data_IF_968720047557
#
_entry.id   IF_968720047557
#
_cell.length_a   1.000
_cell.length_b   1.000
_cell.length_c   1.000
_cell.angle_alpha   90.00
_cell.angle_beta   90.00
_cell.angle_gamma   90.00
#
_symmetry.space_group_name_H-M   'P 1'
#
loop_
_entity.id
_entity.type
_entity.pdbx_description
1 polymer ?
#
# COMPACT_ATOMS: atom_id res chain seq x y z
N UNK A 1 14.87 16.61 -19.48
CA UNK A 1 14.09 15.99 -20.38
C UNK A 1 14.58 15.87 -21.61
N UNK A 2 15.16 15.09 -21.84
CA UNK A 2 16.00 14.94 -23.52
C UNK A 2 15.17 14.13 -24.21
N UNK A 3 15.24 14.07 -25.67
CA UNK A 3 14.53 13.54 -26.87
C UNK A 3 14.92 11.87 -26.99
N UNK A 4 16.01 11.33 -26.13
CA UNK A 4 16.18 10.01 -25.97
C UNK A 4 15.86 9.19 -24.82
N UNK A 5 15.12 10.28 -23.76
CA UNK A 5 14.84 9.63 -22.59
C UNK A 5 13.91 8.38 -22.71
N UNK A 6 14.28 7.42 -22.53
CA UNK A 6 13.49 5.73 -22.19
C UNK A 6 12.46 6.06 -21.39
N UNK A 7 13.09 6.23 -20.06
CA UNK A 7 12.04 6.28 -18.55
C UNK A 7 12.36 7.58 -17.95
N UNK A 8 11.38 7.97 -17.25
CA UNK A 8 10.84 9.14 -16.57
C UNK A 8 10.35 8.54 -15.11
N UNK A 9 11.13 8.76 -14.15
CA UNK A 9 11.23 8.29 -13.12
C UNK A 9 10.85 9.32 -12.23
N UNK A 10 9.66 9.01 -11.42
CA UNK A 10 9.43 10.30 -10.26
C UNK A 10 9.55 9.48 -8.99
N UNK A 11 10.71 9.87 -8.42
CA UNK A 11 10.99 9.33 -7.03
C UNK A 11 10.40 10.17 -5.76
N UNK A 12 10.16 8.89 -5.10
CA UNK A 12 9.53 9.41 -3.48
C UNK A 12 7.65 10.22 -4.11
N UNK A 13 6.96 10.09 -4.77
CA UNK A 13 5.68 10.73 -4.78
C UNK A 13 4.62 10.70 -3.49
N UNK A 14 4.57 12.18 -3.27
CA UNK A 14 3.56 12.53 -2.42
C UNK A 14 1.92 12.11 -2.22
N UNK A 15 1.38 11.42 -1.09
CA UNK A 15 0.30 10.75 -1.13
C UNK A 15 -1.11 11.50 -1.50
N UNK A 16 -0.84 12.57 -2.10
CA UNK A 16 -1.73 12.93 -2.94
C UNK A 16 -1.46 13.60 -4.60
N UNK A 17 -0.22 12.33 -5.01
CA UNK A 17 0.15 12.78 -6.64
C UNK A 17 -1.29 12.44 -7.26
N UNK A 18 -1.24 13.66 -8.21
CA UNK A 18 -2.43 13.02 -9.27
C UNK A 18 -1.66 12.52 -10.68
N UNK A 19 -1.91 11.31 -10.37
CA UNK A 19 -1.59 10.60 -11.32
C UNK A 19 -2.37 10.71 -12.88
N UNK A 20 -3.21 11.14 -12.62
CA UNK A 20 -4.41 11.46 -14.26
C UNK A 20 -3.44 12.84 -15.14
N UNK A 21 -2.82 13.67 -14.00
CA UNK A 21 -1.88 14.07 -15.04
C UNK A 21 -0.89 13.97 -16.21
N UNK A 22 -0.47 12.27 -15.50
CA UNK A 22 0.50 11.62 -16.41
C UNK A 22 -0.27 10.90 -18.07
N UNK A 23 -1.39 10.94 -17.89
CA UNK A 23 -3.09 10.24 -19.08
C UNK A 23 -2.21 10.65 -19.95
N UNK A 24 -2.01 12.20 -20.58
CA UNK A 24 -1.41 12.82 -21.61
C UNK A 24 0.05 12.11 -21.86
N UNK A 25 0.58 11.87 -21.15
CA UNK A 25 2.41 11.75 -21.28
C UNK A 25 1.96 10.02 -22.03
N UNK A 26 0.90 9.28 -21.42
CA UNK A 26 0.92 7.69 -21.90
C UNK A 26 0.11 7.45 -22.87
N UNK A 27 -1.33 8.47 -23.23
CA UNK A 27 -1.92 7.87 -24.56
C UNK A 27 -1.89 8.92 -25.75
N UNK A 28 -1.46 10.39 -25.76
CA UNK A 28 -1.04 11.20 -26.03
C UNK A 28 0.01 11.37 -26.74
N UNK A 29 1.38 11.01 -26.09
CA UNK A 29 2.93 11.27 -26.29
C UNK A 29 3.64 12.13 -25.53
N UNK A 30 4.61 12.73 -25.55
CA UNK A 30 4.99 13.53 -24.17
C UNK A 30 5.47 14.49 -25.66
N UNK A 31 5.08 16.13 -24.77
CA UNK A 31 5.20 17.13 -25.47
C UNK A 31 6.67 17.81 -24.75
N UNK A 32 7.82 17.93 -25.76
CA UNK A 32 9.11 18.24 -24.85
C UNK A 32 9.11 20.13 -25.17
N UNK A 33 9.05 21.29 -24.27
CA UNK A 33 8.93 22.40 -24.37
C UNK A 33 11.09 23.08 -24.13
N UNK A 34 11.80 23.17 -24.72
CA UNK A 34 12.85 23.64 -24.68
C UNK A 34 12.95 25.23 -24.39
N UNK A 35 13.28 25.76 -23.83
CA UNK A 35 13.43 27.39 -23.45
C UNK A 35 14.01 28.07 -24.74
N UNK A 36 13.48 28.84 -25.40
CA UNK A 36 14.01 29.82 -26.57
C UNK A 36 13.76 28.86 -27.84
N UNK A 37 13.17 27.71 -27.87
CA UNK A 37 13.09 26.95 -29.07
C UNK A 37 11.54 26.39 -29.50
N UNK A 38 11.30 25.95 -30.30
CA UNK A 38 9.93 24.87 -30.75
C UNK A 38 9.37 24.08 -30.03
N UNK A 39 8.11 23.80 -29.26
CA UNK A 39 8.02 22.24 -28.47
C UNK A 39 8.38 21.10 -29.71
N UNK A 40 8.97 20.41 -29.32
CA UNK A 40 8.93 18.82 -29.95
C UNK A 40 7.74 17.84 -29.39
N UNK A 41 7.34 17.47 -30.09
CA UNK A 41 6.11 16.27 -29.67
C UNK A 41 6.44 15.10 -30.32
N UNK A 42 6.86 14.14 -28.98
CA UNK A 42 7.09 12.50 -29.29
C UNK A 42 5.73 11.97 -29.15
N UNK A 43 5.97 11.01 -30.47
CA UNK A 43 4.68 10.20 -30.30
C UNK A 43 4.75 8.93 -29.33
N UNK A 44 3.21 8.93 -28.58
CA UNK A 44 3.35 7.57 -27.80
C UNK A 44 4.23 6.17 -27.89
N UNK A 45 4.89 5.76 -29.18
CA UNK A 45 5.64 4.85 -29.28
C UNK A 45 6.66 5.15 -28.69
N UNK A 46 7.53 6.59 -28.72
CA UNK A 46 8.75 6.91 -28.71
C UNK A 46 9.04 7.64 -27.27
N UNK A 47 7.61 7.65 -26.29
CA UNK A 47 7.05 8.38 -25.06
C UNK A 47 8.10 7.65 -24.31
N UNK A 48 8.73 7.92 -23.20
CA UNK A 48 9.24 7.27 -22.21
C UNK A 48 8.38 6.91 -21.62
N UNK A 49 8.94 5.18 -20.69
CA UNK A 49 8.14 5.02 -19.67
C UNK A 49 8.39 5.52 -18.43
N UNK A 50 6.58 5.58 -17.72
CA UNK A 50 7.18 6.25 -16.32
C UNK A 50 7.38 5.25 -15.27
N UNK A 51 8.11 5.65 -14.67
CA UNK A 51 8.78 4.79 -13.45
C UNK A 51 8.17 5.98 -12.21
N UNK A 52 7.37 5.02 -11.14
CA UNK A 52 6.90 6.03 -9.65
C UNK A 52 7.55 5.02 -8.41
N UNK A 53 7.86 5.50 -7.93
CA UNK A 53 7.88 5.10 -5.98
C UNK A 53 7.16 5.45 -5.41
N UNK A 54 6.72 4.97 -4.36
CA UNK A 54 6.06 5.48 -3.31
C UNK A 54 5.53 4.74 -2.03
N UNK A 55 5.59 5.47 -0.94
CA UNK A 55 5.38 4.46 0.59
C UNK A 55 3.98 4.78 0.55
N UNK A 56 2.98 5.15 -0.24
CA UNK A 56 1.47 5.57 -0.20
C UNK A 56 0.86 4.64 -1.63
N UNK A 57 -0.22 4.55 -1.12
CA UNK A 57 -1.56 3.86 -1.96
C UNK A 57 -1.92 5.00 -2.92
N UNK A 58 -1.36 4.64 -4.49
CA UNK A 58 -1.98 5.53 -5.59
C UNK A 58 -3.49 5.21 -5.54
N UNK A 59 -4.41 6.37 -5.13
CA UNK A 59 -5.96 6.26 -5.52
C UNK A 59 -6.00 6.65 -7.12
N UNK A 60 -6.02 5.21 -7.61
CA UNK A 60 -6.82 4.95 -8.84
C UNK A 60 -7.99 4.92 -9.04
N UNK A 61 -9.10 5.36 -8.74
CA UNK A 61 -10.45 5.21 -9.17
C UNK A 61 -11.11 5.50 -10.32
N UNK A 62 -11.21 4.02 -10.88
CA UNK A 62 -12.04 3.86 -12.38
C UNK A 62 -11.38 2.66 -13.08
N UNK A 63 -11.43 2.05 -14.14
CA UNK A 63 -11.22 1.41 -15.27
C UNK A 63 -10.14 1.65 -16.04
N UNK A 64 -10.24 2.90 -16.63
CA UNK A 64 -9.03 3.53 -17.16
C UNK A 64 -7.82 3.10 -16.70
N UNK A 65 -7.87 3.32 -15.44
CA UNK A 65 -6.54 3.23 -14.13
C UNK A 65 -5.62 1.64 -14.61
N UNK A 66 -6.26 0.68 -14.05
CA UNK A 66 -5.64 -0.23 -13.65
C UNK A 66 -5.40 -1.11 -15.54
N UNK A 67 -5.60 -0.45 -16.62
CA UNK A 67 -5.03 -0.93 -17.81
C UNK A 67 -3.93 -0.09 -18.26
N UNK A 68 -3.11 1.02 -17.28
CA UNK A 68 -2.49 1.99 -18.11
C UNK A 68 -1.04 1.85 -16.39
N UNK A 69 -1.37 1.09 -15.28
CA UNK A 69 -0.62 0.59 -14.88
C UNK A 69 -0.19 -0.71 -14.19
N UNK A 70 1.26 -0.21 -14.02
CA UNK A 70 1.80 -2.27 -13.66
C UNK A 70 2.43 -1.47 -12.39
N UNK A 71 1.74 -2.27 -11.25
CA UNK A 71 2.10 -2.00 -9.76
C UNK A 71 2.85 -3.50 -9.08
N UNK A 72 4.08 -3.00 -8.44
CA UNK A 72 4.65 -4.26 -7.76
C UNK A 72 4.52 -3.71 -6.51
N UNK A 73 4.60 -4.42 -5.73
CA UNK A 73 4.36 -4.27 -3.94
C UNK A 73 6.06 -4.79 -3.62
N UNK A 74 6.66 -4.07 -2.81
CA UNK A 74 8.32 -4.34 -2.02
C UNK A 74 7.43 -4.48 -0.28
N UNK A 75 7.46 -6.01 0.15
CA UNK A 75 7.58 -6.16 1.55
C UNK A 75 8.37 -5.26 2.33
N UNK A 76 8.04 -4.72 3.48
CA UNK A 76 9.49 -4.57 4.49
C UNK A 76 9.90 -5.69 5.31
N UNK A 77 10.62 -6.54 4.31
CA UNK A 77 11.17 -7.34 4.26
C UNK A 77 12.72 -7.28 5.33
N UNK A 78 13.25 -6.17 4.72
CA UNK A 78 14.19 -5.47 5.16
C UNK A 78 13.79 -3.99 6.12
N UNK A 79 14.15 -4.17 7.27
CA UNK A 79 13.67 -2.72 8.15
C UNK A 79 14.87 -2.92 9.34
N UNK A 80 14.58 -1.64 10.26
CA UNK A 80 15.27 -1.23 11.37
C UNK A 80 15.99 -2.28 12.30
N UNK A 81 15.12 -3.75 12.01
CA UNK A 81 15.24 -4.96 13.03
C UNK A 81 15.77 -6.06 11.96
N UNK A 82 15.95 -5.89 11.16
CA UNK A 82 16.87 -7.14 9.96
C UNK A 82 17.29 -5.98 8.79
N UNK A 83 18.18 -6.27 8.48
CA UNK A 83 18.81 -5.79 7.72
C UNK A 83 19.28 -6.42 6.56
N UNK A 84 19.98 -5.99 5.62
CA UNK A 84 20.51 -7.31 4.50
C UNK A 84 22.13 -7.39 5.07
N UNK A 85 22.67 -6.66 5.66
CA UNK A 85 24.12 -6.96 6.60
C UNK A 85 23.44 -8.06 7.51
N UNK A 86 22.55 -8.07 8.62
CA UNK A 86 22.23 -9.22 9.02
C UNK A 86 22.25 -10.36 8.64
N UNK A 87 21.09 -10.90 7.31
CA UNK A 87 21.18 -11.84 6.59
C UNK A 87 22.33 -11.86 6.04
N UNK A 88 22.96 -11.30 5.06
CA UNK A 88 23.93 -11.69 3.87
C UNK A 88 25.60 -11.50 4.26
N UNK A 89 25.59 -10.69 5.60
CA UNK A 89 27.00 -10.56 6.28
C UNK A 89 27.93 -8.80 5.28
N UNK A 90 26.86 -8.58 4.69
CA UNK A 90 27.11 -7.32 3.60
C UNK A 90 26.47 -6.58 3.42
N UNK A 91 26.34 -5.39 2.71
CA UNK A 91 25.44 -4.09 2.57
C UNK A 91 24.92 -5.04 0.72
N UNK A 92 23.85 -4.41 0.42
CA UNK A 92 23.77 -4.84 -0.95
C UNK A 92 23.93 -4.02 -1.73
N UNK A 93 24.91 -4.21 -3.11
CA UNK A 93 25.04 -3.40 -3.92
C UNK A 93 26.17 -2.55 -3.70
N UNK A 94 26.30 -1.76 -2.06
CA UNK A 94 27.19 -1.17 -2.18
C UNK A 94 28.86 -2.07 -1.61
N UNK A 95 28.64 -3.13 -1.20
CA UNK A 95 29.17 -4.23 -0.72
C UNK A 95 30.11 -5.40 -1.62
N UNK A 96 29.42 -5.76 -2.51
CA UNK A 96 29.35 -6.32 -3.64
C UNK A 96 30.86 -6.49 -4.47
N UNK A 97 31.31 -7.96 -4.61
CA UNK A 97 32.32 -7.62 -5.35
C UNK A 97 32.01 -7.97 -6.96
N UNK A 98 33.00 -8.68 -7.90
CA UNK A 98 32.86 -9.02 -9.24
C UNK A 98 32.03 -10.61 -9.44
N UNK A 99 31.75 -11.55 -8.54
CA UNK A 99 31.34 -12.33 -8.78
C UNK A 99 29.63 -11.93 -7.61
N UNK A 100 29.28 -11.34 -6.67
CA UNK A 100 28.03 -10.78 -6.61
C UNK A 100 26.96 -10.00 -8.00
N UNK A 101 28.21 -9.09 -8.34
CA UNK A 101 27.54 -8.39 -9.66
C UNK A 101 27.16 -9.54 -10.77
N UNK A 102 27.99 -10.34 -10.82
CA UNK A 102 28.08 -11.40 -11.98
C UNK A 102 26.85 -12.02 -11.99
N UNK A 103 26.39 -12.79 -10.53
CA UNK A 103 24.98 -13.33 -9.94
C UNK A 103 23.85 -12.40 -10.39
N UNK A 104 23.77 -11.38 -9.90
CA UNK A 104 23.09 -10.13 -10.32
C UNK A 104 22.55 -10.41 -11.68
N UNK A 105 23.39 -9.66 -12.46
CA UNK A 105 23.36 -10.08 -13.76
C UNK A 105 22.52 -10.80 -14.06
N UNK A 106 23.47 -12.01 -14.21
CA UNK A 106 22.47 -13.64 -14.80
C UNK A 106 20.69 -13.17 -14.06
N UNK A 107 21.15 -12.68 -12.90
CA UNK A 107 19.24 -13.27 -12.65
C UNK A 107 18.30 -12.16 -13.32
N UNK A 108 19.07 -10.94 -14.17
CA UNK A 108 18.43 -9.94 -14.31
C UNK A 108 18.10 -10.01 -15.74
N UNK A 109 19.31 -10.87 -16.76
CA UNK A 109 19.02 -11.59 -17.72
C UNK A 109 18.00 -12.58 -17.72
N UNK A 110 17.82 -13.78 -16.81
CA UNK A 110 16.69 -13.95 -16.53
C UNK A 110 15.79 -13.74 -16.57
N UNK A 111 15.41 -12.68 -15.83
CA UNK A 111 13.96 -11.76 -15.94
C UNK A 111 14.06 -11.34 -16.99
N UNK A 112 14.59 -10.82 -18.06
CA UNK A 112 14.86 -10.35 -19.35
C UNK A 112 14.15 -10.95 -20.43
N UNK A 113 14.38 -12.89 -20.38
CA UNK A 113 14.35 -13.49 -21.17
C UNK A 113 12.97 -13.96 -20.34
N UNK A 114 12.61 -14.08 -19.09
CA UNK A 114 11.32 -13.82 -18.97
C UNK A 114 9.88 -13.45 -19.51
N UNK A 115 10.67 -11.80 -19.09
CA UNK A 115 9.67 -11.17 -19.52
C UNK A 115 9.13 -11.09 -21.09
N UNK A 116 10.40 -11.45 -22.15
CA UNK A 116 10.64 -11.86 -23.41
C UNK A 116 9.53 -12.91 -23.69
N UNK A 117 9.05 -13.99 -22.82
CA UNK A 117 8.21 -15.18 -23.28
C UNK A 117 7.27 -14.85 -22.71
N UNK A 118 7.15 -14.38 -21.51
CA UNK A 118 5.64 -14.28 -20.65
C UNK A 118 5.04 -13.17 -20.41
N UNK A 119 5.95 -11.82 -20.93
CA UNK A 119 5.16 -10.57 -20.62
C UNK A 119 5.26 -10.12 -19.41
N UNK A 120 4.57 -8.71 -18.68
CA UNK A 120 4.88 -8.38 -17.77
C UNK A 120 3.53 -9.43 -16.99
N UNK A 121 4.25 -10.20 -15.57
CA UNK A 121 3.60 -11.23 -14.72
C UNK A 121 2.86 -10.68 -13.79
N UNK A 122 1.43 -10.37 -13.36
CA UNK A 122 0.97 -10.30 -12.05
C UNK A 122 1.49 -10.44 -10.95
N UNK A 123 2.37 -9.47 -10.14
CA UNK A 123 2.73 -10.01 -8.88
C UNK A 123 1.63 -10.49 -7.82
N UNK A 124 1.14 -11.76 -7.61
CA UNK A 124 0.66 -12.00 -6.26
C UNK A 124 0.42 -10.56 -5.00
N UNK A 125 -0.51 -10.03 -5.14
CA UNK A 125 -0.40 -9.17 -4.48
C UNK A 125 -0.67 -9.76 -3.23
N UNK A 126 0.29 -10.17 -1.98
CA UNK A 126 0.25 -11.04 -0.55
C UNK A 126 -0.59 -10.06 0.32
N UNK A 127 -0.91 -8.47 -0.17
CA UNK A 127 -1.69 -7.83 0.62
C UNK A 127 -2.88 -7.34 0.09
N UNK A 128 -3.14 -8.23 -0.66
CA UNK A 128 -4.81 -7.85 -1.38
C UNK A 128 -5.55 -7.17 -0.37
N UNK A 129 -6.12 -7.65 0.61
CA UNK A 129 -7.23 -7.50 1.65
C UNK A 129 -6.70 -6.39 2.56
N UNK A 130 -5.25 -6.17 2.96
CA UNK A 130 -4.44 -5.02 3.46
C UNK A 130 -5.18 -4.05 2.71
N UNK A 131 -4.56 -3.68 1.28
CA UNK A 131 -4.85 -2.21 0.37
C UNK A 131 -6.03 -2.43 0.60
N UNK A 132 -6.93 -3.12 -0.01
CA UNK A 132 -8.35 -2.96 -0.06
C UNK A 132 -8.89 -2.65 1.46
N UNK A 133 -8.39 -2.44 2.61
CA UNK A 133 -7.98 -2.30 3.77
C UNK A 133 -7.67 -0.67 4.29
N UNK A 134 -6.48 -0.57 3.56
CA UNK A 134 -5.85 0.73 3.23
C UNK A 134 -6.91 1.33 2.43
N UNK A 135 -7.08 1.33 1.59
CA UNK A 135 -8.25 2.30 0.72
C UNK A 135 -8.99 2.68 1.37
N UNK A 136 -10.17 1.82 2.19
CA UNK A 136 -11.35 2.34 2.94
C UNK A 136 -10.78 2.54 3.83
N UNK A 137 -9.91 2.73 4.57
CA UNK A 137 -9.63 3.42 6.10
C UNK A 137 -8.46 4.52 5.95
N UNK A 138 -7.22 4.53 6.03
CA UNK A 138 -5.93 5.25 5.99
C UNK A 138 -4.93 4.48 6.29
N UNK A 139 -3.77 4.74 5.98
CA UNK A 139 -2.60 4.34 6.52
C UNK A 139 -2.34 4.65 8.32
N UNK A 140 -2.67 5.77 8.20
CA UNK A 140 -2.39 6.47 9.87
C UNK A 140 -3.32 5.65 10.59
N UNK A 141 -4.36 4.79 10.50
CA UNK A 141 -5.28 4.16 11.00
C UNK A 141 -4.34 2.78 11.10
N UNK A 142 -3.99 2.04 10.32
CA UNK A 142 -3.60 0.81 10.21
C UNK A 142 -2.11 0.73 10.92
N UNK A 143 -1.52 2.21 11.29
CA UNK A 143 -0.27 2.13 12.01
C UNK A 143 -1.51 2.58 13.49
N UNK A 144 -2.40 2.92 13.60
CA UNK A 144 -2.41 3.44 15.26
C UNK A 144 -3.33 1.72 15.60
N UNK A 145 -3.56 1.18 14.61
CA UNK A 145 -4.02 -0.45 15.33
C UNK A 145 -2.90 -1.34 15.62
N UNK A 146 -2.13 -1.19 14.69
CA UNK A 146 -0.70 -2.07 15.05
C UNK A 146 -0.47 -1.89 16.18
N UNK A 147 -0.40 -0.71 16.89
CA UNK A 147 0.54 -0.60 18.17
C UNK A 147 -0.64 -0.36 19.02
N UNK A 148 -1.34 -1.64 19.19
CA UNK A 148 -2.43 -2.26 19.72
C UNK A 148 -3.52 -1.44 20.77
N UNK A 149 -3.78 -0.92 20.20
CA UNK A 149 -4.78 0.72 20.52
C UNK A 149 -6.07 0.26 20.47
N UNK A 150 -6.18 -1.28 19.50
CA UNK A 150 -7.68 -1.74 19.37
C UNK A 150 -7.49 -2.65 20.39
N UNK A 151 -7.90 -2.94 21.69
CA UNK A 151 -7.49 -4.33 22.23
C UNK A 151 -9.08 -5.69 22.00
N UNK A 152 -8.85 -6.41 21.98
CA UNK A 152 -9.73 -7.43 21.38
C UNK A 152 -10.91 -8.13 23.09
N UNK A 153 -12.07 -8.53 22.84
CA UNK A 153 -12.69 -8.82 24.04
C UNK A 153 -12.85 -7.91 25.24
N UNK A 154 -12.72 -6.66 24.57
CA UNK A 154 -13.13 -5.76 25.64
C UNK A 154 -14.04 -4.65 25.01
N UNK A 155 -15.19 -3.73 25.81
CA UNK A 155 -15.99 -3.09 25.51
C UNK A 155 -15.11 -1.71 25.64
N UNK A 156 -15.02 -0.82 24.05
CA UNK A 156 -14.18 0.21 24.09
C UNK A 156 -15.41 1.17 23.55
N UNK A 157 -15.09 2.70 24.26
CA UNK A 157 -16.06 3.66 23.94
C UNK A 157 -15.89 4.40 22.64
N UNK A 158 -17.15 4.25 21.72
CA UNK A 158 -16.93 5.33 20.41
C UNK A 158 -16.14 6.62 20.37
N UNK A 159 -16.40 7.28 21.29
CA UNK A 159 -15.91 8.70 21.26
C UNK A 159 -14.60 8.65 22.15
N UNK A 160 -13.96 7.56 22.79
CA UNK A 160 -12.41 7.82 23.48
C UNK A 160 -11.79 7.40 22.44
N UNK A 161 -12.43 6.28 21.63
CA UNK A 161 -11.17 5.49 20.49
C UNK A 161 -10.93 7.01 19.26
N UNK A 162 -12.39 7.28 19.13
CA UNK A 162 -12.11 8.20 17.94
C UNK A 162 -10.98 9.69 18.49
N UNK A 163 -11.12 10.33 20.24
CA UNK A 163 -10.31 11.33 20.19
C UNK A 163 -9.16 10.78 20.24
N UNK A 164 -8.65 9.64 21.12
CA UNK A 164 -7.39 9.16 20.86
C UNK A 164 -6.80 8.99 19.74
N UNK A 165 -7.45 8.58 18.51
CA UNK A 165 -6.90 8.18 16.96
C UNK A 165 -6.42 9.76 16.62
N UNK A 166 -7.88 11.03 16.95
CA UNK A 166 -7.33 12.17 16.62
C UNK A 166 -6.08 12.92 17.20
N UNK A 167 -6.12 12.51 18.57
CA UNK A 167 -4.98 13.12 19.35
C UNK A 167 -3.35 12.92 18.69
N UNK A 168 -3.48 11.20 18.09
CA UNK A 168 -2.17 11.28 17.81
C UNK A 168 -2.05 11.83 16.17
N UNK A 169 -3.16 11.55 15.37
CA UNK A 169 -2.82 12.00 14.03
C UNK A 169 -4.36 13.18 13.95
N UNK A 170 -3.74 14.24 14.50
CA UNK A 170 -4.14 15.44 14.14
C UNK A 170 -4.38 15.87 12.71
N UNK A 171 -3.96 15.92 11.92
CA UNK A 171 -4.38 16.02 10.47
C UNK A 171 -5.46 15.59 9.88
N UNK A 172 -5.98 14.36 10.60
CA UNK A 172 -7.02 13.76 10.09
C UNK A 172 -8.35 14.02 10.61
N UNK A 173 -7.95 15.46 11.84
CA UNK A 173 -9.51 15.47 12.51
C UNK A 173 -10.40 16.93 11.25
N UNK A 174 -9.93 16.94 10.10
CA UNK A 174 -10.06 17.89 9.06
C UNK A 174 -10.96 17.36 8.58
N UNK A 175 -10.96 16.35 8.41
CA UNK A 175 -11.58 15.00 7.42
C UNK A 175 -12.45 13.88 7.79
N UNK A 176 -12.19 13.49 8.77
CA UNK A 176 -12.76 12.41 9.35
C UNK A 176 -13.46 12.96 10.02
N UNK A 177 -14.74 11.80 10.51
CA UNK A 177 -15.90 11.65 11.01
C UNK A 177 -15.75 10.78 12.01
N UNK A 178 -16.46 10.98 13.67
CA UNK A 178 -16.52 9.96 14.39
C UNK A 178 -17.45 9.06 14.01
N UNK A 179 -18.42 9.12 12.93
CA UNK A 179 -19.14 7.87 11.88
C UNK A 179 -17.73 7.49 11.30
N UNK A 180 -17.60 7.58 10.45
CA UNK A 180 -16.19 7.10 9.73
C UNK A 180 -15.68 6.39 10.06
N UNK A 181 -14.51 6.95 11.18
CA UNK A 181 -14.29 6.40 12.03
C UNK A 181 -14.53 4.89 12.64
N UNK A 182 -15.72 4.59 13.22
CA UNK A 182 -16.56 3.28 13.73
C UNK A 182 -17.09 2.77 12.68
N UNK A 183 -16.74 2.96 11.28
CA UNK A 183 -16.68 2.20 10.36
C UNK A 183 -15.64 1.29 9.95
N UNK A 184 -14.19 2.15 9.80
CA UNK A 184 -12.64 1.80 10.10
C UNK A 184 -12.39 0.55 11.30
N UNK A 185 -13.29 0.62 11.94
CA UNK A 185 -13.00 0.13 13.33
C UNK A 185 -14.15 -1.29 12.90
N UNK A 186 -14.70 -1.56 12.16
CA UNK A 186 -15.50 -2.25 11.94
C UNK A 186 -15.33 -3.14 10.92
N UNK A 187 -14.37 -2.48 9.80
CA UNK A 187 -13.70 -3.12 8.81
C UNK A 187 -12.15 -3.80 9.44
N UNK A 188 -11.83 -3.19 10.24
CA UNK A 188 -10.71 -3.87 10.92
C UNK A 188 -10.79 -5.02 11.50
N UNK A 189 -12.44 -5.63 12.17
CA UNK A 189 -12.64 -6.49 12.71
C UNK A 189 -13.02 -7.45 11.51
N UNK A 190 -13.72 -7.40 10.52
CA UNK A 190 -13.73 -8.01 9.44
C UNK A 190 -12.44 -8.25 8.48
N UNK A 191 -11.69 -7.33 8.52
CA UNK A 191 -9.88 -7.83 8.14
C UNK A 191 -9.22 -9.11 8.69
N UNK A 192 -10.04 -9.00 10.26
CA UNK A 192 -8.89 -9.75 11.15
C UNK A 192 -9.35 -10.89 11.33
N UNK A 193 -11.18 -11.18 10.60
CA UNK A 193 -11.88 -12.46 10.53
C UNK A 193 -12.87 -12.55 11.76
N UNK A 194 -12.53 -11.61 12.54
CA UNK A 194 -13.41 -11.52 14.11
C UNK A 194 -14.65 -10.74 13.76
N UNK A 195 -15.17 -10.66 14.60
CA UNK A 195 -16.81 -10.33 15.26
C UNK A 195 -17.00 -8.91 15.75
N UNK A 196 -17.46 -7.94 15.16
CA UNK A 196 -17.60 -6.80 15.87
C UNK A 196 -19.01 -6.34 16.17
N UNK A 197 -19.16 -6.31 17.69
CA UNK A 197 -20.42 -6.08 18.26
C UNK A 197 -20.27 -4.41 18.89
N UNK A 198 -21.60 -4.18 18.80
CA UNK A 198 -21.73 -2.65 19.19
C UNK A 198 -23.23 -2.47 19.78
N UNK A 199 -23.22 -1.58 20.46
CA UNK A 199 -24.59 -1.20 21.95
C UNK A 199 -23.90 0.43 22.55
N UNK A 200 -25.11 0.14 22.86
CA UNK A 200 -24.96 1.38 23.85
C UNK A 200 -25.14 1.17 25.98
N UNK A 201 -24.90 1.66 26.76
CA UNK A 201 -24.52 1.26 28.16
C UNK A 201 -24.81 2.58 28.36
N UNK A 202 -25.33 3.46 29.73
CA UNK A 202 -25.97 4.24 31.04
C UNK A 202 -25.58 5.49 29.70
N UNK A 203 -25.86 5.66 28.16
CA UNK A 203 -25.66 6.33 27.61
C UNK A 203 -24.07 6.64 26.70
N UNK A 204 -23.50 6.15 27.25
CA UNK A 204 -22.07 5.83 26.29
C UNK A 204 -21.98 4.79 25.46
N UNK A 205 -22.21 5.23 24.28
CA UNK A 205 -21.83 3.72 22.96
C UNK A 205 -20.33 3.51 22.67
N UNK A 206 -20.43 2.19 22.65
CA UNK A 206 -19.40 0.93 22.63
C UNK A 206 -19.38 0.61 21.38
N UNK A 207 -18.49 -0.32 21.27
CA UNK A 207 -18.24 -1.68 20.30
C UNK A 207 -17.03 -2.65 21.07
N UNK A 208 -16.86 -3.37 20.59
CA UNK A 208 -16.02 -5.07 21.23
C UNK A 208 -15.93 -5.28 19.59
N UNK A 209 -14.38 -5.80 19.74
CA UNK A 209 -14.03 -7.13 18.92
C UNK A 209 -13.77 -7.94 19.24
N UNK A 210 -14.76 -9.07 19.31
CA UNK A 210 -14.39 -10.56 20.00
C UNK A 210 -13.07 -11.48 18.79
N UNK A 211 -12.30 -12.04 19.50
CA UNK A 211 -11.52 -12.54 19.08
C UNK A 211 -12.17 -14.18 18.59
N UNK A 212 -12.06 -14.85 17.45
CA UNK A 212 -13.03 -16.37 17.29
C UNK A 212 -13.08 -17.01 18.58
N UNK A 213 -14.09 -17.22 19.12
CA UNK A 213 -14.12 -18.31 20.32
C UNK A 213 -13.99 -19.80 19.49
N UNK A 214 -12.63 -20.32 20.04
CA UNK A 214 -12.47 -22.15 19.89
C UNK A 214 -14.00 -22.77 20.17
N UNK A 215 -14.50 -23.53 19.41
CA UNK A 215 -15.76 -23.90 20.01
C UNK A 215 -15.42 -25.17 20.96
N UNK A 216 -15.83 -24.52 22.63
CA UNK A 216 -15.26 -25.21 23.44
C UNK A 216 -15.25 -26.49 23.64
N UNK A 217 -14.68 -27.36 23.82
CA UNK A 217 -14.98 -29.06 23.62
C UNK A 217 -15.70 -29.52 24.64
N UNK A 218 -16.11 -28.88 25.89
CA UNK A 218 -17.11 -28.98 26.06
C UNK A 218 -18.59 -28.45 25.51
N UNK A 219 -18.84 -28.13 24.84
CA UNK A 219 -20.26 -27.68 23.92
C UNK A 219 -20.31 -28.73 23.18
N UNK A 220 -19.27 -30.15 22.88
CA UNK A 220 -20.10 -31.10 22.50
C UNK A 220 -20.13 -32.35 23.47
N UNK A 221 -19.99 -32.24 24.49
CA UNK A 221 -20.51 -33.26 25.71
C UNK A 221 -22.11 -33.28 25.69
N UNK A 222 -22.73 -32.24 25.62
CA UNK A 222 -24.12 -32.06 26.20
C UNK A 222 -24.99 -32.49 25.27
N UNK A 223 -24.67 -33.56 24.03
CA UNK A 223 -25.72 -34.36 23.58
C UNK A 223 -24.94 -35.78 23.42
N UNK A 224 -25.08 -36.32 24.69
CA UNK A 224 -25.37 -37.84 24.68
C UNK A 224 -25.90 -38.72 25.62
#
# INVERSE_FOLDING_TARGET
VSSDCQVLAFDDVRKNFNFESLFSIITEGLTIEYKGRDAIKLPVKDSPKVLISTNYTIKADGGSFKRRMFEVELSSYFGTHHTPFDEFGYMLFEDWDEQEWARFDHYMINCLNYYLENGLVESEAKNLELRKFINETSQDFIEWVDNKNLGFDQRLNKVSMFENFIAEYTDQKKYLTNRTFNKWCKKYAEYNGKEYVDGSSNGARWFEIKSQRDPDVWDSINYN
#
